data_IF_897823754454
#
_entry.id   IF_897823754454
#
_cell.length_a   1.000
_cell.length_b   1.000
_cell.length_c   1.000
_cell.angle_alpha   90.00
_cell.angle_beta   90.00
_cell.angle_gamma   90.00
#
_symmetry.space_group_name_H-M   'P 1'
#
loop_
_entity.id
_entity.type
_entity.pdbx_description
1 polymer ?
#
# COMPACT_ATOMS: atom_id res chain seq x y z
N UNK A 1 -11.30 10.46 17.30
CA UNK A 1 -10.89 8.76 17.30
C UNK A 1 -11.82 7.88 16.85
N UNK A 2 -12.86 8.10 17.01
CA UNK A 2 -13.61 7.27 16.08
C UNK A 2 -13.78 6.63 14.87
N UNK A 3 -13.25 7.96 14.37
CA UNK A 3 -13.54 7.74 12.87
C UNK A 3 -11.87 6.95 12.19
N UNK A 4 -10.88 7.20 13.11
CA UNK A 4 -9.51 6.55 12.36
C UNK A 4 -9.48 4.96 12.25
N UNK A 5 -9.93 4.22 13.74
CA UNK A 5 -10.22 2.97 13.79
C UNK A 5 -10.76 2.35 12.82
N UNK A 6 -12.46 2.91 12.43
CA UNK A 6 -13.32 2.54 11.62
C UNK A 6 -12.42 2.70 10.35
N UNK A 7 -11.74 3.76 9.62
CA UNK A 7 -10.87 3.56 8.61
C UNK A 7 -10.15 2.69 8.30
N UNK A 8 -9.08 2.45 9.32
CA UNK A 8 -7.71 1.74 9.58
C UNK A 8 -8.66 -0.19 9.53
N UNK A 9 -10.15 -0.11 9.71
CA UNK A 9 -10.51 -1.32 9.87
C UNK A 9 -11.79 -1.52 8.77
N UNK A 10 -11.65 -0.61 7.61
CA UNK A 10 -12.75 -0.27 6.47
C UNK A 10 -11.53 -2.02 6.07
N UNK A 11 -12.44 -2.96 5.87
CA UNK A 11 -12.09 -3.79 4.81
C UNK A 11 -11.48 -3.44 3.17
N UNK A 12 -11.70 -2.04 3.26
CA UNK A 12 -11.15 -1.74 1.38
C UNK A 12 -10.14 -1.48 1.84
N UNK A 13 -9.53 -0.77 2.98
CA UNK A 13 -8.07 0.01 3.04
C UNK A 13 -7.00 -0.71 3.41
N UNK A 14 -7.78 -2.21 4.53
CA UNK A 14 -7.06 -3.68 4.72
C UNK A 14 -6.66 -4.08 3.35
N UNK A 15 -7.89 -4.42 2.57
CA UNK A 15 -7.67 -5.51 1.04
C UNK A 15 -6.55 -4.50 0.16
N UNK A 16 -6.46 -3.27 0.55
CA UNK A 16 -5.88 -2.66 -0.70
C UNK A 16 -4.24 -2.57 -0.34
N UNK A 17 -3.99 -2.53 0.82
CA UNK A 17 -2.69 -2.43 1.52
C UNK A 17 -2.10 -4.14 1.69
N UNK A 18 -2.75 -5.13 1.81
CA UNK A 18 -2.46 -6.56 1.58
C UNK A 18 -2.60 -7.05 0.20
N UNK A 19 -3.10 -6.23 -0.74
CA UNK A 19 -2.86 -6.47 -1.83
C UNK A 19 -1.53 -6.04 -2.70
N UNK A 20 -1.21 -4.61 -2.06
CA UNK A 20 -0.36 -3.77 -2.57
C UNK A 20 1.03 -5.10 -2.41
N UNK A 21 0.98 -5.28 -0.87
CA UNK A 21 1.99 -6.07 -0.23
C UNK A 21 2.63 -7.16 -1.05
N UNK A 22 1.11 -8.33 -1.33
CA UNK A 22 1.43 -9.29 -2.12
C UNK A 22 1.53 -9.13 -3.39
N UNK A 23 1.71 -7.82 -4.07
CA UNK A 23 2.10 -7.43 -5.51
C UNK A 23 4.09 -7.33 -5.31
N UNK A 24 4.08 -6.54 -4.71
CA UNK A 24 5.63 -6.02 -4.51
C UNK A 24 6.57 -7.44 -4.39
N UNK A 25 5.71 -8.62 -2.65
CA UNK A 25 6.55 -9.91 -2.41
C UNK A 25 6.35 -10.72 -3.48
N UNK A 26 5.14 -10.90 -4.75
CA UNK A 26 5.21 -11.67 -5.99
C UNK A 26 6.54 -10.91 -7.07
N UNK A 27 6.55 -9.76 -7.07
CA UNK A 27 8.11 -8.90 -7.61
C UNK A 27 9.02 -9.53 -7.33
N UNK A 28 9.27 -9.21 -5.89
CA UNK A 28 10.55 -10.03 -5.08
C UNK A 28 10.81 -11.30 -5.49
N UNK A 29 9.43 -12.55 -5.59
CA UNK A 29 9.60 -13.90 -5.78
C UNK A 29 10.11 -14.56 -6.96
N UNK A 30 9.38 -13.65 -7.87
CA UNK A 30 10.05 -14.16 -9.59
C UNK A 30 11.31 -13.05 -9.94
N UNK A 31 11.85 -12.58 -9.19
CA UNK A 31 13.13 -11.81 -9.65
C UNK A 31 12.41 -10.29 -10.45
N UNK A 32 13.54 -8.85 -10.14
CA UNK A 32 13.22 -8.18 -11.29
C UNK A 32 14.34 -7.82 -12.51
N UNK A 33 13.55 -8.40 -13.39
CA UNK A 33 14.72 -9.22 -14.71
C UNK A 33 14.34 -7.19 -15.43
N UNK A 34 13.87 -6.25 -15.49
CA UNK A 34 13.43 -5.64 -16.33
C UNK A 34 13.82 -4.00 -15.79
N UNK A 35 13.86 -3.37 -16.08
CA UNK A 35 13.90 -1.94 -15.93
C UNK A 35 12.61 -1.07 -15.31
N UNK A 36 11.54 -1.74 -16.41
CA UNK A 36 9.96 -1.57 -16.13
C UNK A 36 9.57 -2.35 -14.67
N UNK A 37 10.32 -3.89 -14.14
CA UNK A 37 9.72 -4.44 -13.03
C UNK A 37 10.28 -3.50 -12.20
N UNK A 38 11.32 -2.63 -12.11
CA UNK A 38 11.79 -1.64 -10.61
C UNK A 38 10.92 -0.43 -10.87
N UNK A 39 9.87 0.14 -11.70
CA UNK A 39 9.08 1.28 -12.00
C UNK A 39 7.92 0.48 -11.08
N UNK A 40 7.58 -0.67 -11.91
CA UNK A 40 6.31 -1.16 -11.12
C UNK A 40 6.45 -1.38 -9.34
N UNK A 41 7.95 -1.74 -9.19
CA UNK A 41 7.78 -1.57 -7.61
C UNK A 41 7.82 -0.56 -6.98
N UNK A 42 8.25 0.49 -7.49
CA UNK A 42 8.18 1.89 -6.65
C UNK A 42 6.68 2.27 -7.07
N UNK A 43 6.08 2.24 -8.11
CA UNK A 43 4.85 2.51 -7.90
C UNK A 43 3.88 1.59 -7.21
N UNK A 44 4.56 0.74 -6.88
CA UNK A 44 3.09 -0.17 -5.76
C UNK A 44 3.33 0.03 -4.53
N UNK A 45 5.25 0.98 -4.19
CA UNK A 45 5.57 1.20 -2.73
C UNK A 45 5.17 2.55 -2.97
N UNK A 46 5.02 3.15 -3.71
CA UNK A 46 4.39 4.55 -3.98
C UNK A 46 2.71 4.31 -3.45
N UNK A 47 2.36 3.58 -3.81
CA UNK A 47 0.92 3.39 -3.88
C UNK A 47 0.79 2.98 -1.42
N UNK A 48 1.47 2.13 -1.70
CA UNK A 48 1.13 1.25 -0.23
C UNK A 48 1.32 2.84 0.69
N UNK A 49 2.65 3.45 0.45
CA UNK A 49 3.05 4.69 1.39
C UNK A 49 1.70 5.83 1.38
N UNK A 50 1.26 5.70 0.39
CA UNK A 50 0.00 7.02 0.00
C UNK A 50 -1.02 5.89 0.60
N UNK A 51 -1.30 4.54 1.21
CA UNK A 51 -2.27 4.35 1.63
C UNK A 51 -2.05 4.33 2.86
N UNK A 52 -0.95 4.27 3.35
CA UNK A 52 -0.07 4.45 4.77
C UNK A 52 -0.41 6.22 5.29
N UNK A 53 -0.44 6.75 4.42
CA UNK A 53 -0.51 8.38 4.62
C UNK A 53 -2.09 8.75 5.09
N UNK A 54 -2.58 7.92 4.48
CA UNK A 54 -4.35 8.02 4.47
C UNK A 54 -4.84 7.66 6.16
N UNK A 55 -3.99 7.50 6.57
CA UNK A 55 -4.62 7.33 8.36
C UNK A 55 -3.40 7.92 8.81
N UNK A 56 -2.16 8.93 8.65
CA UNK A 56 -2.01 9.47 9.14
C UNK A 56 -2.39 11.02 8.97
N UNK A 57 -2.75 11.63 8.03
CA UNK A 57 -3.55 12.44 7.80
C UNK A 57 -4.72 12.63 8.41
N UNK A 58 -5.55 11.64 8.85
CA UNK A 58 -6.71 11.45 9.52
C UNK A 58 -6.53 11.88 10.96
N UNK A 59 -5.99 12.18 10.91
CA UNK A 59 -5.34 13.16 12.57
C UNK A 59 -5.03 14.33 12.99
N UNK A 60 -5.23 14.93 11.59
CA UNK A 60 -5.07 16.56 11.03
C UNK A 60 -6.12 17.64 10.81
N UNK A 61 -7.24 17.04 11.31
CA UNK A 61 -8.60 17.46 10.83
C UNK A 61 -9.04 17.07 12.34
#
# INVERSE_FOLDING_TARGET
MRSRLARAWSLKWLGQTVASVCWISSMLAYGINSPGDMLQVCAASAWLVANIATLATADAD
#
